data_IF_859275187175
#
_entry.id   IF_859275187175
#
_cell.length_a   1.000
_cell.length_b   1.000
_cell.length_c   1.000
_cell.angle_alpha   90.00
_cell.angle_beta   90.00
_cell.angle_gamma   90.00
#
_symmetry.space_group_name_H-M   'P 1'
#
loop_
_entity.id
_entity.type
_entity.pdbx_description
1 polymer ?
#
# COMPACT_ATOMS: atom_id res chain seq x y z
N UNK A 1 9.77 9.13 15.33
CA UNK A 1 9.58 9.83 14.24
C UNK A 1 7.89 9.69 14.55
N UNK A 2 6.81 10.95 14.08
CA UNK A 2 5.68 10.72 14.34
C UNK A 2 5.47 10.73 12.27
N UNK A 3 3.90 10.14 12.48
CA UNK A 3 3.53 9.70 11.35
C UNK A 3 3.27 10.88 10.44
N UNK A 4 2.88 11.90 10.47
CA UNK A 4 2.10 13.41 10.05
C UNK A 4 4.15 13.75 9.07
N UNK A 5 5.35 13.89 10.04
CA UNK A 5 6.44 13.87 9.79
C UNK A 5 6.92 12.99 8.85
N UNK A 6 6.65 11.98 8.82
CA UNK A 6 6.93 10.82 7.96
C UNK A 6 6.17 10.61 6.37
N UNK A 7 5.08 10.91 6.78
CA UNK A 7 4.35 11.45 5.00
C UNK A 7 4.78 12.32 4.45
N UNK A 8 5.25 13.23 5.35
CA UNK A 8 5.71 14.60 4.66
C UNK A 8 6.93 14.37 3.83
N UNK A 9 7.96 13.69 4.89
CA UNK A 9 9.11 12.62 4.16
C UNK A 9 9.06 12.34 2.72
N UNK A 10 8.28 11.15 2.96
CA UNK A 10 7.80 10.29 1.56
C UNK A 10 7.42 11.12 0.64
N UNK A 11 6.36 11.75 0.89
CA UNK A 11 5.93 12.56 -0.20
C UNK A 11 6.74 13.66 -1.09
N UNK A 12 7.79 13.83 -0.42
CA UNK A 12 8.94 14.85 -0.93
C UNK A 12 10.26 13.94 -1.39
N UNK A 13 10.60 12.80 -1.22
CA UNK A 13 10.93 11.91 -1.77
C UNK A 13 10.52 11.08 -3.15
N UNK A 14 9.31 11.02 -2.90
CA UNK A 14 8.86 9.94 -4.18
C UNK A 14 7.67 11.00 -5.06
N UNK A 15 7.41 11.97 -4.89
CA UNK A 15 7.10 12.87 -5.54
C UNK A 15 5.43 12.32 -5.67
N UNK A 16 4.72 12.18 -4.67
CA UNK A 16 2.98 11.04 -4.56
C UNK A 16 1.96 11.78 -5.33
N UNK A 17 1.63 11.35 -6.35
CA UNK A 17 0.28 12.32 -6.79
C UNK A 17 -0.73 11.65 -6.16
N UNK A 18 -0.53 10.98 -4.93
CA UNK A 18 -2.04 10.63 -3.75
C UNK A 18 -0.85 10.54 -2.22
N UNK A 19 -1.66 10.47 -1.72
CA UNK A 19 -1.53 10.52 -0.06
C UNK A 19 -1.00 8.73 0.20
N UNK A 20 -0.59 8.40 1.17
CA UNK A 20 -0.37 7.10 1.42
C UNK A 20 -1.70 6.81 2.63
N UNK A 21 -2.57 5.78 2.43
CA UNK A 21 -3.35 5.54 3.14
C UNK A 21 -3.55 4.71 4.44
N UNK A 22 -3.72 4.81 5.32
CA UNK A 22 -3.74 3.86 6.27
C UNK A 22 -5.18 3.17 6.56
N UNK A 23 -5.36 1.92 6.99
CA UNK A 23 -5.90 1.37 7.26
C UNK A 23 -5.71 0.65 8.77
N UNK A 24 -7.28 0.86 9.89
CA UNK A 24 -7.15 0.52 11.00
C UNK A 24 -8.23 -0.36 11.21
N UNK A 25 -8.25 -1.67 11.97
CA UNK A 25 -8.83 -2.49 12.06
C UNK A 25 -9.49 -2.43 13.58
N UNK A 26 -10.75 -2.54 13.46
CA UNK A 26 -11.19 -2.47 15.25
C UNK A 26 -11.65 -3.58 15.34
N UNK A 27 -11.97 -4.32 16.27
CA UNK A 27 -12.24 -6.02 16.74
C UNK A 27 -13.54 -5.42 18.04
N UNK A 28 -13.26 -3.89 18.51
CA UNK A 28 -14.00 -3.43 19.85
C UNK A 28 -14.78 -3.12 18.99
N UNK A 29 -16.33 -2.86 19.56
CA UNK A 29 -17.07 -1.72 19.25
C UNK A 29 -16.99 -0.27 19.64
N UNK A 30 -16.15 -0.50 21.21
CA UNK A 30 -16.45 1.13 22.06
C UNK A 30 -14.97 1.74 21.57
N UNK A 31 -14.06 0.63 21.31
CA UNK A 31 -13.33 1.42 20.37
C UNK A 31 -12.86 2.34 18.86
N UNK A 32 -14.07 1.32 18.23
CA UNK A 32 -14.54 2.09 17.18
C UNK A 32 -15.89 2.84 17.06
N UNK A 33 -16.74 3.09 17.70
CA UNK A 33 -17.37 4.38 18.06
C UNK A 33 -16.91 5.56 18.37
N UNK A 34 -15.68 5.62 19.47
CA UNK A 34 -14.89 6.53 20.12
C UNK A 34 -13.88 7.24 18.80
N UNK A 35 -13.65 6.37 18.00
CA UNK A 35 -12.58 7.19 16.59
C UNK A 35 -13.20 8.25 15.97
N UNK A 36 -12.99 9.04 15.89
CA UNK A 36 -13.83 10.52 15.62
C UNK A 36 -12.98 10.70 13.79
N UNK A 37 -13.85 9.59 13.05
CA UNK A 37 -13.98 9.33 12.04
C UNK A 37 -15.67 9.41 10.93
N UNK A 38 -15.91 10.33 9.85
CA UNK A 38 -17.30 10.20 9.76
C UNK A 38 -17.93 8.82 9.25
N UNK A 39 -18.53 7.60 9.84
CA UNK A 39 -19.43 6.41 9.18
C UNK A 39 -20.02 6.47 7.80
N UNK A 40 -19.66 5.70 6.79
CA UNK A 40 -20.30 5.89 5.66
C UNK A 40 -21.55 5.29 5.31
N UNK A 41 -22.36 6.26 5.49
CA UNK A 41 -24.00 5.66 5.00
C UNK A 41 -24.39 4.87 4.05
N UNK A 42 -23.59 5.38 3.13
CA UNK A 42 -24.15 4.45 1.63
C UNK A 42 -23.00 3.05 1.48
N UNK A 43 -23.27 2.32 0.77
CA UNK A 43 -22.57 1.26 0.18
C UNK A 43 -21.21 1.63 -0.94
N UNK A 44 -19.95 0.95 -0.12
CA UNK A 44 -18.56 1.87 -1.03
C UNK A 44 -18.30 0.54 -1.16
N UNK A 45 -17.51 0.15 -2.18
CA UNK A 45 -16.09 -0.88 -2.53
C UNK A 45 -14.78 -0.56 -1.61
N UNK A 46 -14.18 -1.90 -1.05
CA UNK A 46 -13.22 -1.32 -0.20
C UNK A 46 -12.04 -0.73 -1.04
N UNK A 47 -11.70 -1.11 -2.21
CA UNK A 47 -11.06 -0.60 -3.22
C UNK A 47 -11.11 1.09 -3.55
N UNK A 48 -12.33 1.23 -3.64
CA UNK A 48 -12.84 2.62 -3.82
C UNK A 48 -13.06 3.33 -2.51
N UNK A 49 -13.23 2.96 -1.00
CA UNK A 49 -13.06 3.39 0.03
C UNK A 49 -11.26 4.15 -0.15
N UNK A 50 -10.54 3.00 -0.25
CA UNK A 50 -8.50 3.59 -0.17
C UNK A 50 -8.52 4.09 -1.29
N UNK A 51 -8.95 4.51 -2.68
CA UNK A 51 -9.06 5.30 -3.68
C UNK A 51 -9.77 6.61 -3.22
N UNK A 52 -10.82 6.72 -2.79
CA UNK A 52 -10.76 8.00 -1.88
C UNK A 52 -10.22 9.11 -0.70
N UNK A 53 -9.50 8.06 -0.29
CA UNK A 53 -8.54 7.79 1.17
C UNK A 53 -7.17 8.68 0.71
N UNK A 54 -7.14 8.04 -0.53
CA UNK A 54 -5.66 8.50 -1.28
C UNK A 54 -5.60 9.92 -1.60
N UNK A 55 -7.07 10.37 -1.23
CA UNK A 55 -7.38 11.93 -2.28
C UNK A 55 -7.84 12.88 -1.03
N UNK A 56 -7.40 12.43 -0.30
CA UNK A 56 -8.11 13.04 1.36
C UNK A 56 -9.81 12.83 1.88
N UNK A 57 -9.90 12.04 1.49
CA UNK A 57 -11.31 11.11 2.28
C UNK A 57 -11.35 10.56 3.49
N UNK A 58 -11.58 10.60 4.23
CA UNK A 58 -11.48 10.00 6.18
C UNK A 58 -13.06 9.11 6.24
N UNK A 59 -12.60 7.78 6.09
CA UNK A 59 -14.42 7.10 6.28
C UNK A 59 -14.15 5.95 7.71
N UNK A 60 -15.04 5.36 8.17
CA UNK A 60 -15.62 4.45 9.00
C UNK A 60 -16.40 3.17 8.08
N UNK A 61 -16.33 2.35 7.91
CA UNK A 61 -16.87 1.00 7.26
C UNK A 61 -17.40 -0.05 8.44
N UNK A 62 -18.34 -0.22 8.12
CA UNK A 62 -18.82 -1.91 8.72
C UNK A 62 -19.31 -2.86 7.51
N UNK A 63 -19.48 -3.74 7.87
CA UNK A 63 -19.87 -4.82 7.16
C UNK A 63 -21.20 -4.21 6.23
N UNK A 64 -22.19 -3.47 6.39
CA UNK A 64 -23.52 -3.06 5.95
C UNK A 64 -22.87 -2.06 4.89
N UNK A 65 -21.53 -1.45 5.15
CA UNK A 65 -21.39 -0.34 4.27
C UNK A 65 -20.32 -1.30 2.86
N UNK A 66 -19.94 -2.47 3.02
CA UNK A 66 -19.18 -3.02 2.19
C UNK A 66 -20.11 -3.18 0.33
N UNK A 67 -19.48 -2.86 -0.31
CA UNK A 67 -20.44 -2.92 -1.56
C UNK A 67 -19.47 -3.81 -2.84
N UNK A 68 -18.35 -4.51 -2.28
CA UNK A 68 -18.44 -5.63 -2.83
C UNK A 68 -17.71 -6.65 -2.44
N UNK A 69 -18.45 -7.77 -2.64
CA UNK A 69 -18.30 -9.41 -2.02
C UNK A 69 -17.08 -9.99 -2.09
N UNK A 70 -16.44 -10.20 -2.79
CA UNK A 70 -14.70 -10.25 -3.04
C UNK A 70 -14.01 -9.61 -1.59
N UNK A 71 -14.06 -8.40 -1.46
CA UNK A 71 -13.66 -6.95 -0.63
C UNK A 71 -14.32 -8.01 0.69
N UNK A 72 -15.50 -7.71 1.08
CA UNK A 72 -15.81 -8.36 2.04
C UNK A 72 -15.77 -9.55 2.82
N UNK A 73 -15.23 -10.49 1.80
CA UNK A 73 -14.60 -11.71 2.04
C UNK A 73 -13.13 -11.74 2.60
N UNK A 74 -12.56 -11.17 1.78
CA UNK A 74 -11.10 -10.48 2.43
C UNK A 74 -11.41 -10.58 3.90
N UNK A 75 -11.77 -8.72 4.16
CA UNK A 75 -11.75 -8.55 5.26
C UNK A 75 -12.43 -9.37 6.07
N UNK A 76 -13.27 -10.53 5.95
CA UNK A 76 -13.88 -11.39 6.98
C UNK A 76 -15.68 -10.84 7.41
N UNK A 77 -15.79 -9.30 6.43
CA UNK A 77 -16.89 -8.90 7.08
C UNK A 77 -18.38 -9.75 6.13
N UNK A 78 -18.18 -11.06 5.44
CA UNK A 78 -19.10 -11.65 5.24
C UNK A 78 -18.35 -13.28 4.84
N UNK A 79 -19.32 -14.45 5.31
CA UNK A 79 -18.80 -15.61 5.04
C UNK A 79 -18.17 -15.89 3.22
N UNK A 80 -16.96 -16.53 3.11
CA UNK A 80 -16.54 -17.21 1.88
C UNK A 80 -17.86 -18.86 1.42
N UNK A 81 -18.82 -17.86 0.39
CA UNK A 81 -19.50 -18.78 -0.26
C UNK A 81 -18.95 -20.35 -0.74
N UNK A 82 -19.61 -20.86 -0.52
CA UNK A 82 -18.88 -22.72 -1.02
C UNK A 82 -18.35 -22.66 -2.82
N UNK A 83 -19.08 -22.09 -3.24
CA UNK A 83 -18.43 -22.57 -5.17
C UNK A 83 -17.78 -21.19 -5.06
N UNK A 84 -17.18 -20.39 -3.81
CA UNK A 84 -16.02 -19.90 -4.03
C UNK A 84 -14.40 -20.33 -3.21
N UNK A 85 -15.21 -20.97 -2.15
CA UNK A 85 -14.12 -21.53 -1.43
C UNK A 85 -13.49 -23.13 -2.50
N UNK A 86 -14.41 -23.73 -3.25
CA UNK A 86 -14.22 -24.53 -3.86
C UNK A 86 -13.53 -24.40 -5.29
N UNK A 87 -13.76 -22.94 -5.41
CA UNK A 87 -12.86 -22.61 -6.84
C UNK A 87 -13.91 -22.43 -8.35
N UNK A 88 -15.39 -23.52 -7.85
CA UNK A 88 -16.22 -23.75 -8.97
C UNK A 88 -16.80 -22.15 -9.67
N UNK A 89 -16.85 -21.22 -8.42
CA UNK A 89 -17.47 -19.80 -8.67
C UNK A 89 -16.63 -18.84 -9.71
N UNK A 90 -15.29 -19.45 -9.84
CA UNK A 90 -14.34 -18.70 -10.30
C UNK A 90 -14.09 -19.04 -11.54
N UNK A 91 -14.28 -20.56 -11.66
CA UNK A 91 -14.49 -21.56 -12.74
C UNK A 91 -15.16 -21.09 -13.65
N UNK A 92 -16.07 -21.24 -13.15
CA UNK A 92 -17.99 -20.69 -13.98
C UNK A 92 -17.74 -19.14 -14.71
N UNK A 93 -16.87 -18.83 -14.36
CA UNK A 93 -16.44 -17.26 -14.84
C UNK A 93 -15.17 -17.23 -16.01
N UNK A 94 -14.82 -18.54 -16.22
CA UNK A 94 -13.64 -19.12 -17.11
C UNK A 94 -12.42 -17.67 -16.74
N UNK A 95 -11.98 -17.48 -15.56
CA UNK A 95 -11.12 -17.14 -14.93
C UNK A 95 -9.55 -17.41 -15.15
N UNK A 96 -10.06 -19.23 -14.75
CA UNK A 96 -8.85 -19.93 -14.39
C UNK A 96 -9.22 -20.80 -15.37
N UNK A 97 -8.17 -21.88 -16.11
CA UNK A 97 -7.76 -22.82 -17.04
C UNK A 97 -8.70 -24.02 -16.47
N UNK A 98 -8.66 -24.66 -15.30
CA UNK A 98 -9.43 -26.04 -14.21
C UNK A 98 -9.82 -25.49 -13.19
N UNK A 99 -10.25 -26.77 -12.50
CA UNK A 99 -10.87 -26.70 -11.37
C UNK A 99 -9.74 -26.57 -10.23
N UNK A 100 -8.56 -27.60 -10.29
CA UNK A 100 -7.29 -27.74 -9.75
C UNK A 100 -7.00 -26.02 -9.52
N UNK A 101 -6.22 -25.79 -10.48
CA UNK A 101 -5.86 -23.95 -10.71
C UNK A 101 -6.83 -23.01 -9.78
N UNK A 102 -8.01 -23.19 -10.25
CA UNK A 102 -9.18 -22.15 -9.50
C UNK A 102 -9.20 -22.47 -8.19
N UNK A 103 -9.32 -23.53 -7.84
CA UNK A 103 -8.99 -24.06 -5.99
C UNK A 103 -7.68 -23.47 -5.26
N UNK A 104 -6.63 -24.16 -6.08
CA UNK A 104 -5.47 -23.72 -5.41
C UNK A 104 -4.96 -22.59 -4.95
N UNK A 105 -5.87 -21.20 -6.27
CA UNK A 105 -5.76 -19.58 -5.60
C UNK A 105 -6.42 -19.71 -4.81
N UNK A 106 -7.97 -20.39 -4.66
CA UNK A 106 -8.62 -19.75 -3.23
C UNK A 106 -8.04 -20.68 -2.23
N UNK A 107 -7.84 -21.69 -1.87
CA UNK A 107 -6.48 -22.26 -0.96
C UNK A 107 -5.98 -21.48 0.09
N UNK A 108 -5.40 -20.71 -1.15
CA UNK A 108 -4.09 -19.59 -0.94
C UNK A 108 -4.06 -18.53 -1.03
N UNK A 109 -5.45 -18.04 -0.70
CA UNK A 109 -5.92 -16.63 -0.36
C UNK A 109 -5.79 -16.63 1.14
N UNK A 110 -5.75 -14.97 1.76
CA UNK A 110 -5.03 -14.92 3.01
C UNK A 110 -6.03 -13.81 3.28
N UNK A 111 -7.36 -14.34 3.96
CA UNK A 111 -8.24 -13.29 4.67
C UNK A 111 -8.19 -13.38 5.84
N UNK A 112 -8.34 -12.51 6.43
CA UNK A 112 -8.87 -11.74 7.94
C UNK A 112 -9.24 -13.15 8.57
N UNK A 113 -8.40 -13.45 9.95
CA UNK A 113 -8.86 -14.63 11.04
C UNK A 113 -10.18 -14.13 11.31
N UNK A 114 -10.32 -12.99 12.27
CA UNK A 114 -11.20 -12.50 12.83
C UNK A 114 -12.16 -11.25 12.24
N UNK A 115 -13.58 -11.63 12.74
CA UNK A 115 -14.40 -10.18 11.82
C UNK A 115 -13.93 -8.96 12.53
N UNK A 116 -13.87 -8.01 12.09
CA UNK A 116 -13.80 -6.50 12.52
C UNK A 116 -15.16 -6.28 12.42
N UNK A 117 -15.16 -5.40 13.76
CA UNK A 117 -16.45 -4.92 14.01
C UNK A 117 -16.45 -3.67 12.92
N UNK A 118 -15.33 -2.74 12.37
CA UNK A 118 -15.57 -1.85 11.29
C UNK A 118 -13.67 -1.95 11.38
N UNK A 119 -13.64 -0.87 10.14
CA UNK A 119 -12.60 -0.41 9.44
C UNK A 119 -12.81 0.71 9.24
N UNK A 120 -11.81 1.78 9.50
CA UNK A 120 -10.65 3.13 9.42
C UNK A 120 -9.95 3.34 8.24
N UNK A 121 -10.64 3.92 6.87
CA UNK A 121 -9.67 4.30 5.71
C UNK A 121 -9.83 5.32 5.74
N UNK A 122 -8.35 5.83 5.60
CA UNK A 122 -7.78 7.57 5.49
C UNK A 122 -6.71 7.59 5.66
N UNK A 123 -6.45 9.06 5.46
CA UNK A 123 -4.95 9.50 4.95
C UNK A 123 -4.43 9.14 5.96
N UNK A 124 -2.98 8.50 5.37
CA UNK A 124 -2.41 8.43 6.72
C UNK A 124 -2.01 9.19 7.46
N UNK A 125 -1.74 10.66 7.07
CA UNK A 125 -1.52 12.14 8.00
C UNK A 125 -2.30 12.21 8.94
N UNK A 126 -3.61 11.85 8.74
CA UNK A 126 -4.70 12.01 9.67
C UNK A 126 -4.77 10.94 10.92
N UNK A 127 -3.85 9.64 10.79
CA UNK A 127 -4.12 9.10 11.71
C UNK A 127 -3.19 10.10 13.13
N UNK A 128 -3.87 9.55 14.67
CA UNK A 128 -3.35 10.08 15.77
C UNK A 128 -2.88 8.71 16.21
N UNK A 129 -3.21 7.76 15.94
CA UNK A 129 -2.87 6.06 16.35
C UNK A 129 -2.30 5.69 15.27
N UNK A 130 -1.62 4.69 15.93
CA UNK A 130 -1.10 3.77 14.99
C UNK A 130 -1.81 2.87 13.76
N UNK A 131 -2.28 3.09 12.32
CA UNK A 131 -2.61 1.91 11.16
C UNK A 131 -2.22 0.67 11.66
N UNK A 132 -2.75 0.14 11.19
CA UNK A 132 -2.20 -1.32 10.69
C UNK A 132 -1.64 -1.71 9.71
N UNK A 133 -2.19 -1.16 8.56
CA UNK A 133 -1.84 -1.45 7.43
C UNK A 133 -1.12 0.00 6.65
N UNK A 134 -0.92 0.13 5.66
CA UNK A 134 -0.33 1.26 4.91
C UNK A 134 -0.32 0.50 3.34
N UNK A 135 -1.09 1.83 2.52
CA UNK A 135 -1.19 1.56 1.40
C UNK A 135 -0.92 2.87 0.67
N UNK A 136 0.40 2.05 -0.32
CA UNK A 136 0.66 3.26 -1.22
C UNK A 136 0.40 2.77 -2.81
N UNK A 137 -0.44 3.77 -3.99
CA UNK A 137 -0.80 3.25 -5.13
C UNK A 137 -0.39 4.61 -5.95
N UNK A 138 0.76 4.48 -6.55
CA UNK A 138 1.66 5.18 -7.38
C UNK A 138 2.06 4.73 -8.82
N UNK A 139 2.69 4.93 -9.40
CA UNK A 139 3.68 4.94 -10.51
C UNK A 139 4.86 3.71 -10.04
N UNK A 140 5.34 2.53 -11.16
CA UNK A 140 6.25 1.69 -10.91
C UNK A 140 7.55 2.29 -10.45
N UNK A 141 7.95 3.40 -10.58
CA UNK A 141 8.94 3.99 -10.08
C UNK A 141 9.20 4.30 -8.73
N UNK A 142 8.29 5.17 -8.35
CA UNK A 142 7.89 5.47 -6.80
C UNK A 142 7.69 4.16 -6.19
N UNK A 143 6.93 3.00 -6.62
CA UNK A 143 7.02 1.71 -5.97
C UNK A 143 8.46 1.09 -5.89
N UNK A 144 9.37 1.13 -6.67
CA UNK A 144 10.44 0.50 -6.97
C UNK A 144 10.89 1.09 -5.89
N UNK A 145 11.04 2.68 -5.52
CA UNK A 145 12.08 3.50 -4.49
C UNK A 145 11.50 2.82 -3.38
N UNK A 146 10.29 2.70 -2.91
CA UNK A 146 9.35 2.23 -1.64
C UNK A 146 10.52 0.49 -1.38
N UNK A 147 10.22 0.10 -2.12
CA UNK A 147 10.61 -1.09 -1.96
C UNK A 147 12.50 -1.27 -1.93
N UNK A 148 13.41 -0.38 -2.62
CA UNK A 148 14.70 -0.26 -2.36
C UNK A 148 14.82 0.41 -0.92
N UNK A 149 13.76 0.95 -0.25
CA UNK A 149 13.82 1.43 0.98
C UNK A 149 13.67 0.25 2.24
N UNK A 150 12.61 -0.53 1.69
CA UNK A 150 12.51 -1.89 2.49
C UNK A 150 13.60 -2.40 2.50
N UNK A 151 14.49 -2.75 1.03
CA UNK A 151 15.32 -3.57 0.92
C UNK A 151 17.07 -2.99 1.52
N UNK A 152 16.90 -1.25 2.11
CA UNK A 152 18.14 -0.85 2.63
C UNK A 152 18.54 -1.84 4.04
N UNK A 153 17.23 -2.07 5.09
CA UNK A 153 17.37 -2.42 6.20
C UNK A 153 17.07 -4.06 6.06
N UNK A 154 16.13 -4.65 5.15
CA UNK A 154 15.47 -6.15 5.17
C UNK A 154 16.33 -6.66 4.14
N UNK A 155 16.89 -6.41 3.19
CA UNK A 155 17.65 -7.50 2.26
C UNK A 155 16.43 -7.54 1.71
N UNK A 156 16.54 -8.59 0.53
CA UNK A 156 16.07 -9.32 -0.19
C UNK A 156 14.34 -9.50 0.41
N UNK A 157 13.40 -9.07 -0.79
CA UNK A 157 11.82 -9.24 -0.91
C UNK A 157 11.79 -10.66 -1.69
N UNK A 158 11.33 -11.58 -0.97
CA UNK A 158 11.00 -12.96 -1.67
C UNK A 158 9.54 -13.67 -1.12
N UNK A 159 8.94 -12.74 -0.83
CA UNK A 159 7.40 -13.87 -0.61
C UNK A 159 6.55 -12.43 -1.45
N UNK A 160 6.61 -12.07 -2.27
CA UNK A 160 6.05 -11.44 -3.30
C UNK A 160 4.57 -12.12 -3.72
N UNK A 161 3.47 -11.78 -3.87
CA UNK A 161 2.20 -12.79 -3.57
C UNK A 161 1.01 -12.08 -5.07
N UNK A 162 1.01 -12.20 -5.99
CA UNK A 162 -0.43 -11.57 -6.73
C UNK A 162 -0.69 -12.56 -7.51
N UNK A 163 -2.01 -12.40 -7.49
CA UNK A 163 -2.97 -13.44 -9.21
C UNK A 163 -3.38 -12.44 -9.78
N UNK A 164 -3.68 -11.07 -9.65
CA UNK A 164 -4.24 -10.15 -10.58
C UNK A 164 -5.94 -9.99 -10.01
N UNK A 165 -6.28 -10.50 -8.86
CA UNK A 165 -7.76 -10.72 -8.70
C UNK A 165 -7.43 -10.14 -6.67
N UNK A 166 -8.69 -9.64 -6.64
CA UNK A 166 -8.67 -8.90 -5.05
C UNK A 166 -7.80 -8.20 -4.79
N UNK A 167 -6.84 -7.28 -5.85
CA UNK A 167 -5.57 -6.87 -5.22
C UNK A 167 -5.32 -6.07 -4.08
N UNK A 168 -6.34 -5.00 -3.91
CA UNK A 168 -6.42 -3.95 -2.87
C UNK A 168 -6.62 -4.80 -1.32
N UNK A 169 -7.90 -5.68 -1.95
CA UNK A 169 -8.19 -6.14 -0.28
C UNK A 169 -7.48 -7.27 0.18
N UNK A 170 -7.32 -8.07 -0.87
CA UNK A 170 -6.34 -9.61 -0.66
C UNK A 170 -5.08 -8.82 -0.68
N UNK A 171 -4.25 -9.02 -1.95
CA UNK A 171 -2.60 -8.65 -2.04
C UNK A 171 -2.02 -7.43 -1.01
N UNK A 172 -2.60 -6.23 -0.89
CA UNK A 172 -1.97 -5.06 -0.17
C UNK A 172 -2.59 -5.28 1.36
N UNK A 173 -3.67 -5.82 1.51
CA UNK A 173 -4.61 -5.28 2.95
C UNK A 173 -4.53 -6.66 3.84
N UNK A 174 -4.99 -7.76 3.24
CA UNK A 174 -5.34 -8.97 4.45
C UNK A 174 -3.91 -9.82 4.54
N UNK A 175 -2.75 -10.18 3.35
CA UNK A 175 -1.61 -10.87 2.97
C UNK A 175 -0.73 -9.84 3.68
N UNK A 176 -0.77 -8.43 3.72
CA UNK A 176 0.32 -7.76 4.44
C UNK A 176 -0.14 -7.61 5.86
N UNK A 177 -1.08 -7.74 6.34
CA UNK A 177 -1.55 -7.77 7.69
C UNK A 177 -1.63 -8.82 8.58
N UNK A 178 -1.52 -10.48 7.55
CA UNK A 178 -1.21 -11.53 8.13
C UNK A 178 -0.03 -12.25 8.08
N UNK A 179 0.67 -11.52 7.04
CA UNK A 179 2.12 -12.12 7.09
C UNK A 179 3.17 -11.03 7.51
N UNK A 180 2.75 -9.74 8.06
CA UNK A 180 3.70 -8.70 8.62
C UNK A 180 4.66 -8.45 7.89
N UNK A 181 4.35 -8.75 6.26
CA UNK A 181 5.02 -8.35 5.32
C UNK A 181 5.07 -7.34 4.28
N UNK A 182 5.91 -6.69 3.62
CA UNK A 182 4.91 -5.78 2.48
C UNK A 182 4.55 -7.00 1.39
N UNK A 183 4.00 -6.41 0.64
CA UNK A 183 3.52 -6.92 -0.76
C UNK A 183 3.23 -5.87 -1.65
N UNK A 184 3.24 -6.33 -3.41
CA UNK A 184 3.19 -5.50 -3.95
C UNK A 184 1.52 -6.07 -4.70
N UNK A 185 1.21 -5.35 -5.73
CA UNK A 185 0.06 -6.19 -6.64
C UNK A 185 0.16 -4.81 -7.76
N UNK A 186 -0.61 -5.48 -9.06
CA UNK A 186 -0.61 -4.73 -10.36
C UNK A 186 -2.20 -4.20 -10.70
N UNK A 187 -2.54 -4.15 -8.82
CA UNK A 187 -4.19 -4.01 -9.10
C UNK A 187 -4.87 -5.07 -10.07
N UNK A 188 -6.23 -5.02 -9.58
CA UNK A 188 -7.16 -6.41 -10.67
C UNK A 188 -7.97 -5.08 -11.42
N UNK A 189 -8.84 -5.66 -12.43
CA UNK A 189 -9.74 -5.40 -12.98
C UNK A 189 -10.93 -4.40 -12.55
N UNK A 190 -11.54 -5.26 -11.65
CA UNK A 190 -12.56 -4.68 -10.65
C UNK A 190 -11.58 -3.46 -10.07
N UNK A 191 -11.00 -3.25 -9.43
CA UNK A 191 -10.01 -2.03 -8.85
C UNK A 191 -10.23 -0.80 -10.20
N UNK A 192 -9.27 -1.45 -11.08
CA UNK A 192 -9.24 -0.21 -12.35
C UNK A 192 -10.71 0.35 -12.91
N UNK A 193 -11.97 -0.93 -12.99
CA UNK A 193 -13.00 -0.42 -13.46
C UNK A 193 -13.63 0.51 -12.56
N UNK A 194 -14.27 0.05 -10.69
CA UNK A 194 -14.66 0.25 -9.94
C UNK A 194 -14.37 1.42 -9.28
N UNK A 195 -12.85 1.65 -8.99
CA UNK A 195 -12.26 2.33 -8.42
C UNK A 195 -11.28 3.77 -9.16
N UNK A 196 -11.34 3.33 -10.37
CA UNK A 196 -10.65 4.64 -11.59
C UNK A 196 -9.15 4.83 -11.26
N UNK A 197 -8.40 3.64 -10.68
CA UNK A 197 -7.20 3.71 -10.67
C UNK A 197 -6.42 3.59 -12.18
N UNK A 198 -5.31 4.31 -12.50
CA UNK A 198 -5.27 4.76 -13.62
C UNK A 198 -4.11 3.16 -14.72
N UNK A 199 -3.80 2.92 -15.65
CA UNK A 199 -3.16 2.14 -16.11
C UNK A 199 -1.81 2.07 -15.68
N UNK A 200 -0.70 3.21 -15.19
CA UNK A 200 0.47 3.46 -14.78
C UNK A 200 0.48 3.00 -13.24
N UNK A 201 -0.67 2.50 -12.71
CA UNK A 201 -0.40 2.60 -11.30
C UNK A 201 -0.24 1.45 -11.05
N UNK A 202 0.47 0.99 -10.08
CA UNK A 202 0.68 -0.18 -9.26
C UNK A 202 0.58 0.34 -7.86
N UNK A 203 0.30 -0.81 -6.76
CA UNK A 203 0.23 -1.08 -5.49
C UNK A 203 1.23 -1.49 -4.26
N UNK A 204 1.65 -0.95 -3.76
CA UNK A 204 2.26 -1.74 -2.42
C UNK A 204 1.66 -1.64 -0.93
N UNK A 205 1.06 -2.76 -0.38
CA UNK A 205 0.87 -2.50 0.99
C UNK A 205 2.10 -2.76 2.14
N UNK A 206 1.87 -2.08 2.89
CA UNK A 206 3.06 -1.70 4.13
C UNK A 206 2.75 -2.18 6.03
N UNK A 207 3.26 -3.30 6.38
CA UNK A 207 2.85 -3.08 7.44
C UNK A 207 3.24 -2.09 8.52
N UNK A 208 2.44 -1.42 9.34
CA UNK A 208 2.93 -0.40 9.87
C UNK A 208 3.95 0.04 10.88
N UNK A 209 4.28 -1.05 11.57
CA UNK A 209 5.22 -1.81 12.38
C UNK A 209 7.11 -1.73 10.88
N UNK A 210 7.03 -1.89 9.84
CA UNK A 210 8.13 -1.21 8.86
C UNK A 210 7.91 -0.17 8.47
N UNK A 211 6.93 0.46 8.37
CA UNK A 211 6.81 2.36 8.01
C UNK A 211 7.41 3.30 8.25
N UNK A 212 8.49 3.32 8.85
CA UNK A 212 9.35 4.08 9.40
C UNK A 212 10.85 3.99 8.86
N UNK A 213 10.71 2.11 8.77
CA UNK A 213 12.28 1.71 8.67
C UNK A 213 12.27 1.92 6.92
N UNK A 214 11.32 2.01 6.02
CA UNK A 214 10.90 2.31 4.50
C UNK A 214 11.22 3.18 4.44
N UNK A 215 10.55 4.21 5.29
CA UNK A 215 10.78 5.92 4.76
C UNK A 215 12.18 6.25 5.03
N UNK A 216 13.04 6.16 6.01
CA UNK A 216 14.50 5.90 6.25
C UNK A 216 15.51 5.58 5.14
N UNK A 217 14.57 4.36 4.64
CA UNK A 217 15.45 3.44 3.74
C UNK A 217 15.43 4.72 2.18
N UNK A 218 13.89 4.82 2.09
CA UNK A 218 13.96 5.46 0.76
C UNK A 218 15.01 7.23 1.17
N UNK A 219 15.14 7.44 2.21
CA UNK A 219 15.97 8.85 2.38
C UNK A 219 17.11 8.57 2.25
N UNK A 220 17.86 7.27 2.99
CA UNK A 220 19.15 7.02 2.62
C UNK A 220 19.60 6.52 1.18
N UNK A 221 18.66 6.20 0.37
CA UNK A 221 19.06 5.41 -1.23
C UNK A 221 18.71 6.65 -1.66
N UNK A 222 18.35 7.64 -1.70
CA UNK A 222 18.13 8.48 -2.85
C UNK A 222 19.50 9.23 -3.00
N UNK A 223 20.54 9.23 -2.23
CA UNK A 223 21.62 9.93 -3.38
C UNK A 223 22.53 8.59 -3.93
N UNK A 224 22.62 7.72 -3.37
CA UNK A 224 22.85 6.41 -4.49
C UNK A 224 22.32 6.40 -5.77
N UNK A 225 21.13 6.76 -5.72
CA UNK A 225 20.27 6.25 -6.99
C UNK A 225 19.39 7.53 -7.85
N UNK A 226 19.63 8.40 -7.29
CA UNK A 226 18.70 9.46 -7.56
C UNK A 226 19.77 10.09 -8.61
N UNK A 227 19.12 10.30 -10.14
CA UNK A 227 19.93 11.16 -10.89
C UNK A 227 19.54 13.25 -9.89
N UNK A 228 20.54 13.98 -10.31
CA UNK A 228 20.42 15.40 -10.06
C UNK A 228 19.48 15.88 -10.51
N UNK A 229 18.84 15.94 -11.37
CA UNK A 229 17.36 16.26 -11.66
C UNK A 229 16.79 15.66 -10.99
N UNK A 230 16.23 14.82 -10.09
CA UNK A 230 15.80 14.42 -9.26
C UNK A 230 15.70 14.64 -7.95
N UNK A 231 16.98 14.81 -7.95
CA UNK A 231 17.38 15.51 -6.50
C UNK A 231 16.82 16.84 -6.23
N UNK A 232 16.86 18.16 -7.83
CA UNK A 232 16.32 19.20 -7.67
C UNK A 232 14.72 19.31 -7.02
N UNK A 233 13.99 18.26 -7.41
CA UNK A 233 12.98 18.16 -7.77
C UNK A 233 12.79 17.61 -5.59
N UNK A 234 13.18 16.80 -5.20
CA UNK A 234 13.25 16.05 -3.85
C UNK A 234 13.78 17.65 -2.88
N UNK A 235 15.20 18.20 -3.01
CA UNK A 235 15.09 18.89 -2.56
C UNK A 235 14.34 20.51 -2.59
N UNK A 236 13.73 20.70 -4.15
CA UNK A 236 12.50 21.86 -3.87
C UNK A 236 11.42 21.13 -2.67
N UNK A 237 10.41 20.31 -2.68
CA UNK A 237 9.92 19.55 -2.02
C UNK A 237 9.85 19.48 -0.74
N UNK A 238 11.24 19.16 -0.25
CA UNK A 238 11.53 18.93 1.68
C UNK A 238 11.72 20.63 1.97
N UNK A 239 12.25 21.50 0.67
CA UNK A 239 12.39 22.81 1.49
C UNK A 239 10.82 23.69 1.20
N UNK A 240 9.63 23.63 0.48
CA UNK A 240 8.62 23.55 0.58
C UNK A 240 7.62 23.49 2.12
N UNK A 241 8.32 22.37 1.96
CA UNK A 241 7.19 21.51 3.74
C UNK A 241 8.17 21.95 4.99
N UNK A 242 9.41 22.92 4.65
CA UNK A 242 9.88 23.42 6.13
C UNK A 242 10.61 22.43 6.59
N UNK A 243 10.93 20.81 5.58
CA UNK A 243 12.02 19.86 6.03
C UNK A 243 13.58 19.89 5.62
N UNK A 244 14.38 19.32 6.09
CA UNK A 244 15.80 19.35 5.96
C UNK A 244 16.37 18.76 4.76
N UNK A 245 16.83 19.73 3.64
CA UNK A 245 17.43 19.46 2.52
C UNK A 245 18.39 19.17 2.41
N UNK A 246 19.85 19.29 3.63
CA UNK A 246 20.83 19.51 3.62
C UNK A 246 21.89 17.99 3.18
N UNK A 247 21.00 16.72 3.10
CA UNK A 247 21.35 15.51 3.19
C UNK A 247 21.47 15.52 1.38
N UNK A 248 20.89 16.31 0.73
CA UNK A 248 20.59 16.07 -0.73
C UNK A 248 22.11 16.46 -1.39
N UNK A 249 23.27 15.11 -2.12
CA UNK A 249 24.26 15.32 -2.86
C UNK A 249 23.98 15.21 -4.03
N UNK A 250 24.55 16.53 -4.53
CA UNK A 250 24.68 16.44 -6.12
C UNK A 250 26.29 15.53 -6.40
N UNK A 251 25.80 14.95 -7.64
CA UNK A 251 26.75 13.92 -8.28
C UNK A 251 27.11 14.54 -9.94
N UNK A 252 28.39 14.81 -9.57
CA UNK A 252 29.31 15.64 -11.03
C UNK A 252 29.42 15.06 -11.89
N UNK A 253 29.35 13.29 -11.70
CA UNK A 253 29.46 12.63 -13.18
C UNK A 253 27.67 11.89 -13.41
N UNK A 254 26.80 12.22 -13.17
CA UNK A 254 25.59 11.67 -13.18
C UNK A 254 24.57 11.86 -14.34
N UNK A 255 25.09 13.02 -15.47
CA UNK A 255 24.08 13.83 -15.95
C UNK A 255 24.31 13.41 -17.47
N UNK A 256 25.65 12.29 -17.77
CA UNK A 256 25.81 11.99 -19.01
C UNK A 256 25.45 10.71 -19.79
N UNK A 257 24.65 9.81 -18.67
CA UNK A 257 24.48 8.28 -18.88
C UNK A 257 25.73 7.60 -19.01
N UNK A 258 27.16 7.85 -18.13
CA UNK A 258 27.73 6.75 -18.47
C UNK A 258 27.51 6.67 -16.24
N UNK A 259 27.16 5.28 -16.67
CA UNK A 259 27.91 4.64 -15.15
C UNK A 259 29.31 4.62 -14.70
N UNK A 260 30.08 5.75 -14.54
CA UNK A 260 31.47 5.16 -14.13
C UNK A 260 30.77 4.92 -12.74
N UNK A 261 31.65 4.15 -12.39
CA UNK A 261 31.46 2.91 -11.06
C UNK A 261 32.39 4.11 -9.79
N UNK A 262 31.37 4.56 -9.17
CA UNK A 262 32.06 5.15 -8.10
C UNK A 262 33.05 4.51 -6.92
N UNK A 263 34.56 4.97 -6.79
CA UNK A 263 35.04 4.28 -5.66
C UNK A 263 33.83 3.69 -4.68
N UNK A 264 33.67 2.65 -4.56
CA UNK A 264 32.99 2.24 -3.36
C UNK A 264 33.79 2.18 -2.41
N UNK A 265 34.24 3.39 -1.01
CA UNK A 265 34.27 3.88 -0.05
C UNK A 265 33.71 2.81 0.78
N UNK A 266 34.47 1.64 0.88
CA UNK A 266 33.56 0.83 2.35
C UNK A 266 33.56 1.04 3.77
N UNK A 267 32.42 1.42 4.24
CA UNK A 267 32.54 1.78 5.74
C UNK A 267 32.67 0.21 6.66
N UNK A 268 33.97 0.79 6.92
CA UNK A 268 34.41 -0.38 8.17
C UNK A 268 33.80 -0.20 9.08
#
# INVERSE_FOLDING_TARGET
MDIKYSVDLIESYLDLDRTPVGIKFFFDWEEFEKFEVPQRDRKVTYCNSVQLASRGKAMKLTKENQGCPNGAMALKMREVPEPMANGKGRLSKNIYHNIEISKSISDEMLFLEEEPVGIAVMPLENYELEPDIIIIVSNPYNIMRVIQGHGYFNGYTSNLRTVGLQAVCQDLTTYTYNTKDINITLLCPGTRLVANWQANEIGIGIPFEKWYEIVQGVKETTNPFERNKEKEGIQKRLRERGLDASNIRFNENYDDGSYSGGKIETRG
#
